data_IF_629767669773
#
_entry.id   IF_629767669773
#
_cell.length_a   1.000
_cell.length_b   1.000
_cell.length_c   1.000
_cell.angle_alpha   90.00
_cell.angle_beta   90.00
_cell.angle_gamma   90.00
#
_symmetry.space_group_name_H-M   'P 1'
#
loop_
_entity.id
_entity.type
_entity.pdbx_description
1 polymer ?
#
# COMPACT_ATOMS: atom_id res chain seq x y z
N UNK A 1 11.30 -32.16 4.67
CA UNK A 1 12.59 -30.99 4.28
C UNK A 1 12.52 -30.88 2.93
N UNK A 2 12.05 -29.68 2.57
CA UNK A 2 12.58 -29.02 0.94
C UNK A 2 13.71 -29.20 0.53
N UNK A 3 13.82 -30.39 -0.51
CA UNK A 3 15.16 -30.24 -1.15
C UNK A 3 14.91 -29.28 -2.46
N UNK A 4 15.69 -28.15 -2.30
CA UNK A 4 15.64 -27.62 -3.67
C UNK A 4 16.78 -28.39 -4.51
N UNK A 5 16.41 -29.13 -5.25
CA UNK A 5 17.90 -29.33 -6.59
C UNK A 5 17.76 -28.39 -7.44
N UNK A 6 16.79 -27.04 -7.51
CA UNK A 6 17.20 -25.99 -8.65
C UNK A 6 17.77 -25.11 -8.35
N UNK A 7 19.18 -24.93 -9.43
CA UNK A 7 20.08 -24.00 -9.25
C UNK A 7 19.57 -22.35 -8.82
N UNK A 8 18.25 -22.10 -10.19
CA UNK A 8 17.81 -20.67 -9.98
C UNK A 8 17.06 -20.83 -8.69
N UNK A 9 16.42 -21.73 -8.19
CA UNK A 9 16.00 -21.05 -6.94
C UNK A 9 16.79 -21.13 -5.95
N UNK A 10 17.84 -21.57 -5.75
CA UNK A 10 19.04 -21.94 -4.83
C UNK A 10 19.78 -20.25 -4.96
N UNK A 11 19.68 -19.58 -6.23
CA UNK A 11 19.99 -18.40 -6.46
C UNK A 11 19.28 -17.21 -5.44
N UNK A 12 17.74 -17.71 -5.62
CA UNK A 12 16.82 -16.75 -5.81
C UNK A 12 17.10 -16.31 -3.87
N UNK A 13 17.00 -17.48 -3.39
CA UNK A 13 16.65 -18.21 -1.35
C UNK A 13 18.42 -17.03 -1.40
N UNK A 14 19.30 -17.47 -1.64
CA UNK A 14 20.29 -16.97 -1.18
C UNK A 14 20.16 -15.12 -1.51
N UNK A 15 20.00 -14.74 -2.29
CA UNK A 15 19.76 -13.12 -2.63
C UNK A 15 18.32 -13.08 -1.40
N UNK A 16 17.97 -13.18 -1.27
CA UNK A 16 16.52 -12.70 0.21
C UNK A 16 17.22 -13.07 1.22
N UNK A 17 18.13 -14.18 1.41
CA UNK A 17 18.50 -14.44 2.71
C UNK A 17 19.52 -13.16 3.10
N UNK A 18 20.69 -13.05 2.03
CA UNK A 18 21.68 -11.69 2.19
C UNK A 18 20.50 -10.37 2.46
N UNK A 19 19.65 -10.20 1.53
CA UNK A 19 18.99 -8.88 1.39
C UNK A 19 18.20 -8.58 2.46
N UNK A 20 17.77 -9.63 3.39
CA UNK A 20 16.89 -9.40 4.62
C UNK A 20 17.25 -9.66 5.84
N UNK A 21 19.03 -10.15 5.67
CA UNK A 21 19.56 -10.73 7.04
C UNK A 21 18.76 -12.39 7.31
N UNK A 22 18.12 -13.20 6.74
CA UNK A 22 17.83 -14.46 7.45
C UNK A 22 19.05 -15.46 7.47
N UNK A 23 18.54 -16.26 8.84
CA UNK A 23 20.05 -17.27 9.20
C UNK A 23 20.40 -18.15 8.69
N UNK A 24 19.18 -18.84 7.82
CA UNK A 24 19.40 -19.46 6.67
C UNK A 24 18.68 -19.89 5.53
N UNK A 25 18.73 -20.58 4.56
CA UNK A 25 18.01 -20.44 3.45
C UNK A 25 16.56 -20.84 3.62
N UNK A 26 16.29 -21.49 4.30
CA UNK A 26 14.53 -22.26 4.87
C UNK A 26 14.22 -21.06 5.54
N UNK A 27 14.88 -20.36 6.06
CA UNK A 27 14.05 -18.91 6.86
C UNK A 27 14.05 -17.87 5.81
N UNK A 28 14.70 -17.76 4.80
CA UNK A 28 14.73 -16.89 4.23
C UNK A 28 13.56 -17.50 2.86
N UNK A 29 13.19 -18.62 2.66
CA UNK A 29 12.34 -18.67 1.72
C UNK A 29 11.06 -18.88 2.34
N UNK A 30 11.01 -18.84 3.52
CA UNK A 30 9.59 -19.02 4.58
C UNK A 30 9.44 -17.34 4.98
N UNK A 31 10.19 -16.75 5.09
CA UNK A 31 9.84 -15.13 5.09
C UNK A 31 9.35 -14.85 3.56
N UNK A 32 9.90 -14.82 2.20
CA UNK A 32 9.83 -14.34 1.15
C UNK A 32 8.17 -15.01 0.76
N UNK A 33 7.59 -16.06 1.21
CA UNK A 33 6.48 -16.79 0.83
C UNK A 33 5.63 -16.35 1.80
N UNK A 34 5.58 -16.21 2.96
CA UNK A 34 4.94 -14.89 4.12
C UNK A 34 4.82 -13.58 3.63
N UNK A 35 5.75 -13.15 3.13
CA UNK A 35 5.53 -11.69 2.67
C UNK A 35 4.80 -11.45 1.08
N UNK A 36 4.98 -12.76 0.53
CA UNK A 36 4.06 -12.56 -1.28
C UNK A 36 2.91 -13.46 -0.61
N UNK A 37 2.73 -14.22 0.40
CA UNK A 37 1.04 -14.10 0.73
C UNK A 37 0.25 -13.20 1.95
N UNK A 38 0.87 -12.40 2.35
CA UNK A 38 0.68 -11.10 2.89
C UNK A 38 0.77 -10.08 1.82
N UNK A 39 1.40 -9.74 1.04
CA UNK A 39 1.05 -9.13 -0.08
C UNK A 39 -0.25 -9.06 -1.43
N UNK A 40 -0.10 -10.43 -1.25
CA UNK A 40 -1.38 -10.93 -2.02
C UNK A 40 -2.86 -10.90 -1.34
N UNK A 41 -2.75 -11.11 0.09
CA UNK A 41 -4.10 -10.50 1.46
C UNK A 41 -4.08 -8.88 1.30
N UNK A 42 -2.91 -8.53 1.49
CA UNK A 42 -3.00 -6.84 1.30
C UNK A 42 -3.23 -5.87 0.01
N UNK A 43 -3.42 -6.98 -1.06
CA UNK A 43 -3.93 -6.40 -2.38
C UNK A 43 -5.56 -6.20 -2.76
N UNK A 44 -5.47 -5.01 -1.69
CA UNK A 44 -6.99 -4.51 -2.11
C UNK A 44 -7.87 -4.06 -3.32
N UNK A 45 -8.96 -5.02 -4.01
CA UNK A 45 -9.46 -4.75 -5.25
C UNK A 45 -9.66 -3.33 -5.30
N UNK A 46 -9.19 -2.89 -6.48
CA UNK A 46 -9.29 -1.85 -6.80
C UNK A 46 -10.88 -1.34 -6.55
N UNK A 47 -11.34 -1.62 -6.53
CA UNK A 47 -13.02 -1.46 -6.29
C UNK A 47 -13.41 -1.14 -5.18
N UNK A 48 -12.56 -2.16 -3.73
CA UNK A 48 -12.03 -1.57 -3.10
C UNK A 48 -11.85 0.08 -2.74
N UNK A 49 -10.78 -0.09 -3.43
CA UNK A 49 -10.11 1.26 -3.01
C UNK A 49 -10.57 2.06 -3.87
N UNK A 50 -11.14 2.56 -4.47
CA UNK A 50 -12.24 3.87 -5.36
C UNK A 50 -13.30 3.90 -4.27
N UNK A 51 -14.17 3.03 -4.00
CA UNK A 51 -15.13 2.77 -2.42
C UNK A 51 -14.62 3.86 -1.14
N UNK A 52 -13.28 3.59 -0.98
CA UNK A 52 -12.91 4.25 0.49
C UNK A 52 -12.22 5.76 -0.31
N UNK A 53 -12.27 6.08 -1.28
CA UNK A 53 -11.54 7.13 -1.88
C UNK A 53 -13.08 8.04 -1.95
N UNK A 54 -14.27 7.51 -2.78
CA UNK A 54 -15.26 7.83 -2.95
C UNK A 54 -16.09 8.03 -1.50
N UNK A 55 -15.94 7.08 -0.43
CA UNK A 55 -16.48 7.53 0.76
C UNK A 55 -15.88 9.02 1.51
N UNK A 56 -14.61 9.50 1.33
CA UNK A 56 -13.71 10.01 1.82
C UNK A 56 -14.03 11.41 1.39
N UNK A 57 -13.99 11.26 0.16
CA UNK A 57 -14.90 12.41 -0.82
C UNK A 57 -15.99 13.06 -0.44
N UNK A 58 -17.03 11.93 0.10
CA UNK A 58 -18.58 12.24 0.25
C UNK A 58 -18.38 12.70 1.79
N UNK A 59 -17.54 12.19 2.68
CA UNK A 59 -17.31 12.62 3.86
C UNK A 59 -16.89 14.13 3.96
N UNK A 60 -16.03 14.84 3.38
CA UNK A 60 -16.04 16.00 3.03
C UNK A 60 -16.76 16.89 2.48
N UNK A 61 -17.55 16.33 1.65
CA UNK A 61 -18.74 17.62 0.70
C UNK A 61 -19.75 17.50 1.89
N UNK A 62 -20.21 16.65 2.50
CA UNK A 62 -21.26 16.54 4.04
C UNK A 62 -20.79 17.44 5.17
N UNK A 63 -20.25 18.49 4.25
CA UNK A 63 -20.42 20.15 5.46
C UNK A 63 -21.35 20.59 4.93
N UNK A 64 -22.31 21.65 5.80
CA UNK A 64 -23.10 22.77 5.83
C UNK A 64 -23.15 23.19 4.88
N UNK A 65 -23.66 23.65 3.80
CA UNK A 65 -23.01 25.05 2.95
C UNK A 65 -22.95 26.31 3.71
N UNK A 66 -21.77 26.57 3.74
CA UNK A 66 -21.62 27.64 4.10
C UNK A 66 -22.10 28.84 3.04
N UNK A 67 -22.74 30.19 3.96
CA UNK A 67 -23.07 31.14 2.91
C UNK A 67 -22.13 31.70 2.06
N UNK A 68 -22.81 31.80 0.68
CA UNK A 68 -22.00 32.49 -0.43
C UNK A 68 -21.29 33.68 0.47
N UNK A 69 -19.42 33.73 -0.15
CA UNK A 69 -18.72 34.48 0.35
C UNK A 69 -19.17 35.72 -0.53
N UNK A 70 -19.67 37.44 0.21
CA UNK A 70 -19.37 38.31 -0.55
C UNK A 70 -18.53 38.90 -1.55
N UNK A 71 -18.95 40.00 -2.28
CA UNK A 71 -17.30 40.24 -2.94
C UNK A 71 -15.90 40.22 -2.58
N UNK A 72 -16.25 41.48 -1.80
CA UNK A 72 -15.58 41.74 -0.62
C UNK A 72 -14.70 41.00 -0.08
N UNK A 73 -15.14 39.61 0.31
CA UNK A 73 -14.27 38.34 0.98
C UNK A 73 -13.82 37.62 0.46
N UNK A 74 -14.43 37.50 -0.93
CA UNK A 74 -13.62 36.73 -2.11
C UNK A 74 -12.55 37.42 -2.25
N UNK A 75 -12.53 38.75 -2.62
CA UNK A 75 -10.96 39.70 -3.10
C UNK A 75 -10.17 39.92 -1.92
N UNK A 76 -10.62 39.78 -0.69
CA UNK A 76 -9.02 39.25 0.36
C UNK A 76 -8.35 37.87 0.47
N UNK A 77 -9.39 36.95 -0.44
CA UNK A 77 -8.70 35.69 -0.60
C UNK A 77 -7.65 35.92 -1.72
N UNK A 78 -7.82 36.56 -2.22
CA UNK A 78 -6.77 36.96 -3.43
C UNK A 78 -5.48 37.63 -3.43
N UNK A 79 -5.68 38.93 -2.31
CA UNK A 79 -4.34 39.55 -1.69
C UNK A 79 -4.04 39.17 -0.89
N UNK A 80 -3.19 37.79 -0.56
CA UNK A 80 -2.07 36.98 0.18
C UNK A 80 -1.26 36.31 -1.26
#
# INVERSE_FOLDING_TARGET
MLSIRDREIRALAEAVMRTRGAPTLTAAIKLALHNEIRRAEEEIPLRERVAALRARALAKADRPRLPALTDDERDQLWER
#
